data_IF_115219704797
#
_entry.id   IF_115219704797
#
_cell.length_a   1.000
_cell.length_b   1.000
_cell.length_c   1.000
_cell.angle_alpha   90.00
_cell.angle_beta   90.00
_cell.angle_gamma   90.00
#
_symmetry.space_group_name_H-M   'P 1'
#
loop_
_entity.id
_entity.type
_entity.pdbx_description
1 polymer ?
#
# COMPACT_ATOMS: atom_id res chain seq x y z
N UNK A 1 -0.66 -18.06 -0.30
CA UNK A 1 0.92 -18.43 -0.61
C UNK A 1 1.38 -17.07 -0.09
N UNK A 2 2.36 -17.18 0.50
CA UNK A 2 3.58 -15.90 1.41
C UNK A 2 4.20 -15.93 0.48
N UNK A 3 4.30 -14.70 -0.72
CA UNK A 3 5.18 -14.46 -1.57
C UNK A 3 6.43 -14.27 -1.30
N UNK A 4 7.52 -14.13 -1.86
CA UNK A 4 9.02 -13.49 -1.64
C UNK A 4 9.41 -12.69 -2.40
N UNK A 5 9.43 -11.78 -1.37
CA UNK A 5 10.30 -10.24 -2.59
C UNK A 5 11.49 -9.63 -1.93
N UNK A 6 12.20 -9.71 -3.67
CA UNK A 6 13.46 -9.68 -3.26
C UNK A 6 13.67 -8.06 -3.30
N UNK A 7 14.45 -7.65 -2.44
CA UNK A 7 14.53 -5.88 -2.44
C UNK A 7 15.73 -5.66 -2.51
N UNK A 8 15.74 -4.74 -3.40
CA UNK A 8 16.96 -3.80 -3.55
C UNK A 8 17.45 -2.70 -3.65
N UNK A 9 18.08 -2.44 -2.39
CA UNK A 9 18.06 -0.57 -2.05
C UNK A 9 18.82 -0.06 -1.36
N UNK A 10 19.29 0.98 -0.73
CA UNK A 10 19.78 1.39 0.35
C UNK A 10 18.79 0.88 1.74
N UNK A 11 19.41 0.86 2.44
CA UNK A 11 18.98 1.08 4.32
C UNK A 11 19.47 2.81 4.78
N UNK A 12 17.82 3.04 5.15
CA UNK A 12 17.88 4.10 5.80
C UNK A 12 17.89 4.10 7.52
N UNK A 13 18.45 4.35 8.65
CA UNK A 13 18.98 4.71 9.45
C UNK A 13 17.63 4.88 10.53
N UNK A 14 16.79 5.96 9.98
CA UNK A 14 15.30 6.65 10.58
C UNK A 14 14.77 5.69 10.05
N UNK A 15 14.52 4.26 9.32
CA UNK A 15 13.57 3.39 9.28
C UNK A 15 12.12 3.90 8.78
N UNK A 16 12.45 4.88 7.64
CA UNK A 16 11.17 5.87 7.43
C UNK A 16 11.09 5.50 6.01
N UNK A 17 12.11 5.22 5.13
CA UNK A 17 12.62 4.81 4.00
C UNK A 17 13.27 3.47 3.42
N UNK A 18 13.84 3.74 2.92
CA UNK A 18 14.87 2.29 2.12
C UNK A 18 14.40 1.03 2.19
N UNK A 19 15.50 -0.20 2.61
CA UNK A 19 14.83 -1.05 3.01
C UNK A 19 14.22 -1.44 4.16
N UNK A 20 13.79 -0.49 5.10
CA UNK A 20 13.20 -0.48 6.65
C UNK A 20 11.65 -0.35 5.83
N UNK A 21 11.23 0.61 4.99
CA UNK A 21 9.71 0.96 4.85
C UNK A 21 10.12 -0.27 4.27
N UNK A 22 10.55 -1.25 3.19
CA UNK A 22 10.25 -2.16 2.03
C UNK A 22 10.03 -3.21 2.72
N UNK A 23 10.48 -3.70 4.26
CA UNK A 23 10.55 -4.60 4.91
C UNK A 23 9.05 -4.85 5.51
N UNK A 24 9.22 -3.36 5.88
CA UNK A 24 7.57 -3.52 6.79
C UNK A 24 6.23 -3.58 6.03
N UNK A 25 6.55 -2.90 4.36
CA UNK A 25 5.45 -2.71 3.48
C UNK A 25 5.24 -4.61 3.33
N UNK A 26 6.26 -5.19 2.63
CA UNK A 26 6.12 -6.75 2.36
C UNK A 26 5.77 -7.44 3.77
N UNK A 27 6.31 -7.48 4.42
CA UNK A 27 5.45 -7.87 6.10
C UNK A 27 4.28 -7.20 6.44
N UNK A 28 3.51 -6.74 6.61
CA UNK A 28 2.87 -5.79 6.76
C UNK A 28 1.44 -6.74 5.69
N UNK A 29 1.70 -6.42 4.06
CA UNK A 29 1.27 -7.37 2.98
C UNK A 29 1.28 -8.57 3.20
N UNK A 30 1.99 -9.24 4.59
CA UNK A 30 1.79 -10.61 4.10
C UNK A 30 2.52 -11.97 2.95
N UNK A 31 3.66 -10.79 3.01
CA UNK A 31 4.92 -11.32 2.07
C UNK A 31 6.38 -11.66 3.03
N UNK A 32 7.35 -12.24 2.49
CA UNK A 32 8.49 -12.66 2.81
C UNK A 32 9.50 -11.32 2.40
N UNK A 33 10.17 -10.24 3.06
CA UNK A 33 10.66 -9.66 2.70
C UNK A 33 12.92 -10.39 2.75
N UNK A 34 13.37 -10.10 1.53
CA UNK A 34 14.69 -10.42 1.18
C UNK A 34 15.28 -9.17 0.87
N UNK A 35 16.58 -9.07 1.17
CA UNK A 35 17.03 -7.96 0.49
C UNK A 35 18.30 -8.23 0.03
N UNK A 36 18.95 -7.09 -0.88
CA UNK A 36 20.16 -6.73 -1.10
C UNK A 36 20.92 -5.58 -0.82
N UNK A 37 21.34 -4.85 0.14
CA UNK A 37 21.67 -3.78 0.48
C UNK A 37 22.99 -2.57 -0.36
N UNK A 38 22.46 -2.18 -0.96
CA UNK A 38 23.14 -0.88 -1.96
C UNK A 38 24.00 -0.19 -1.30
N UNK A 39 23.72 0.22 -0.21
CA UNK A 39 24.09 1.46 0.58
C UNK A 39 23.61 1.09 1.81
N UNK A 40 24.09 1.70 2.39
CA UNK A 40 23.94 2.47 4.04
C UNK A 40 24.02 4.03 4.10
N UNK A 41 22.69 4.32 4.56
CA UNK A 41 22.83 5.75 5.37
C UNK A 41 22.58 6.08 6.89
N UNK A 42 23.25 7.23 7.25
CA UNK A 42 23.43 7.75 8.43
C UNK A 42 22.37 9.04 7.83
N UNK A 43 21.28 8.65 8.19
CA UNK A 43 20.17 9.27 7.92
C UNK A 43 19.06 9.57 9.18
N UNK A 44 18.11 10.66 9.18
CA UNK A 44 17.23 11.14 10.33
C UNK A 44 15.73 12.00 9.18
N UNK A 45 14.79 11.80 9.79
CA UNK A 45 14.02 12.94 9.25
C UNK A 45 13.96 14.20 8.83
N UNK A 46 15.52 15.02 9.08
CA UNK A 46 16.18 15.89 8.95
C UNK A 46 16.72 15.78 7.95
N UNK A 47 17.40 14.80 7.29
CA UNK A 47 17.96 14.27 6.39
C UNK A 47 19.09 13.43 6.55
N UNK A 48 19.71 13.21 5.09
CA UNK A 48 21.02 12.41 4.96
C UNK A 48 22.14 13.19 5.87
N UNK A 49 22.93 12.58 6.37
CA UNK A 49 24.39 13.08 7.10
C UNK A 49 25.06 12.32 6.41
N UNK A 50 25.49 10.78 6.17
CA UNK A 50 26.53 10.42 5.21
C UNK A 50 26.20 9.06 4.37
N UNK A 51 26.42 8.72 3.68
CA UNK A 51 26.69 7.42 2.49
C UNK A 51 27.39 6.66 2.42
N UNK A 52 27.03 5.49 2.27
CA UNK A 52 28.26 4.66 2.66
C UNK A 52 27.88 3.12 1.58
N UNK A 53 28.25 3.64 0.13
CA UNK A 53 28.20 2.33 -0.60
C UNK A 53 28.35 0.92 -0.19
N UNK A 54 27.87 -0.60 -0.58
CA UNK A 54 28.37 -1.70 -0.92
C UNK A 54 29.36 -1.77 -1.73
N UNK A 55 30.13 -2.40 -2.04
CA UNK A 55 30.63 -2.64 -3.09
C UNK A 55 29.83 -3.72 -3.56
N UNK A 56 29.98 -3.50 -5.06
CA UNK A 56 29.00 -4.13 -6.61
C UNK A 56 28.95 -5.55 -6.08
N UNK A 57 30.30 -6.19 -5.88
CA UNK A 57 30.12 -7.74 -5.40
C UNK A 57 29.43 -8.64 -4.33
N UNK A 58 29.13 -7.77 -3.41
CA UNK A 58 28.87 -8.01 -2.14
C UNK A 58 27.40 -7.65 -2.24
N UNK A 59 26.87 -6.79 -3.27
CA UNK A 59 25.40 -6.43 -3.77
C UNK A 59 25.20 -7.84 -3.90
N UNK A 60 25.73 -8.49 -5.15
CA UNK A 60 25.30 -9.45 -6.25
C UNK A 60 25.32 -10.62 -5.11
N UNK A 61 26.67 -10.68 -4.07
CA UNK A 61 26.52 -12.18 -3.50
C UNK A 61 25.49 -12.42 -2.49
N UNK A 62 24.72 -10.84 -2.12
CA UNK A 62 23.60 -11.11 -1.31
C UNK A 62 22.24 -11.49 -2.07
N UNK A 63 22.30 -11.13 -3.44
CA UNK A 63 21.23 -11.07 -4.51
C UNK A 63 21.76 -13.16 -4.37
N UNK A 64 22.26 -13.95 -4.94
CA UNK A 64 22.49 -15.09 -5.35
C UNK A 64 22.35 -15.94 -4.14
N UNK A 65 22.71 -15.01 -3.39
CA UNK A 65 22.63 -15.74 -1.32
C UNK A 65 21.22 -16.18 -1.32
N UNK A 66 20.15 -15.35 -1.36
CA UNK A 66 18.72 -15.14 -0.97
C UNK A 66 17.93 -16.21 -2.39
N UNK A 67 18.55 -15.91 -3.52
CA UNK A 67 17.85 -16.43 -5.10
C UNK A 67 18.04 -18.18 -4.75
N UNK A 68 19.19 -18.14 -4.27
CA UNK A 68 19.42 -20.33 -4.62
C UNK A 68 19.09 -20.51 -3.64
N UNK A 69 18.67 -20.48 -2.61
CA UNK A 69 18.15 -20.93 -1.61
C UNK A 69 16.75 -20.64 -1.15
N UNK A 70 16.29 -19.40 -0.89
CA UNK A 70 14.77 -19.42 -0.99
C UNK A 70 13.99 -19.15 -2.01
N UNK A 71 14.35 -18.81 -2.72
CA UNK A 71 14.11 -18.22 -4.57
C UNK A 71 12.90 -16.85 -4.12
N UNK A 72 12.39 -16.77 -5.37
CA UNK A 72 12.20 -15.17 -5.48
C UNK A 72 10.68 -15.44 -6.41
N UNK A 73 9.60 -14.58 -5.71
CA UNK A 73 8.54 -14.31 -6.45
C UNK A 73 8.04 -13.02 -7.11
N UNK A 74 9.08 -12.05 -6.57
CA UNK A 74 8.97 -10.78 -7.68
C UNK A 74 10.40 -10.07 -6.50
N UNK A 75 10.65 -8.55 -7.26
CA UNK A 75 11.63 -8.25 -6.94
C UNK A 75 11.82 -6.79 -7.23
N UNK A 76 11.57 -5.78 -6.14
CA UNK A 76 11.41 -3.88 -5.66
C UNK A 76 12.81 -4.11 -6.01
N UNK A 77 13.41 -2.78 -7.19
CA UNK A 77 14.42 -1.75 -6.88
C UNK A 77 14.34 -1.02 -6.35
N UNK A 78 14.72 -0.07 -5.52
CA UNK A 78 14.89 1.29 -4.96
C UNK A 78 16.26 1.73 -5.27
N UNK A 79 16.50 2.61 -4.50
CA UNK A 79 17.80 3.50 -4.20
C UNK A 79 19.10 2.33 -4.79
N UNK A 80 19.68 2.44 -5.76
CA UNK A 80 21.05 2.04 -6.23
C UNK A 80 22.31 3.57 -6.65
N UNK A 81 23.13 2.43 -5.58
CA UNK A 81 24.30 3.79 -5.23
C UNK A 81 25.39 3.97 -6.70
N UNK A 82 25.29 3.42 -7.81
CA UNK A 82 26.09 3.24 -8.59
C UNK A 82 25.79 2.96 -10.18
N UNK A 83 26.28 3.30 -11.08
CA UNK A 83 25.99 2.68 -12.47
C UNK A 83 26.90 1.51 -12.67
N UNK A 84 27.68 0.97 -12.16
CA UNK A 84 27.97 -0.67 -12.00
C UNK A 84 27.46 -1.17 -11.37
N UNK A 85 26.94 -1.31 -10.24
CA UNK A 85 26.26 -1.36 -9.13
C UNK A 85 24.57 -2.21 -10.20
N UNK A 86 24.11 -0.64 -10.73
CA UNK A 86 22.73 -1.02 -11.79
C UNK A 86 23.24 -1.54 -13.01
N UNK A 87 24.08 -2.04 -13.39
CA UNK A 87 24.56 -2.58 -14.60
C UNK A 87 24.76 -4.18 -13.90
N UNK A 88 25.26 -4.74 -12.98
CA UNK A 88 25.69 -5.49 -12.36
C UNK A 88 24.19 -6.62 -11.88
N UNK A 89 23.25 -5.64 -11.03
CA UNK A 89 22.04 -5.87 -10.74
C UNK A 89 21.45 -6.34 -12.17
N UNK A 90 21.27 -5.45 -13.64
CA UNK A 90 20.23 -5.31 -14.57
C UNK A 90 21.06 -7.06 -15.16
N UNK A 91 21.92 -7.55 -14.93
CA UNK A 91 22.53 -8.87 -15.75
C UNK A 91 22.13 -10.02 -15.00
N UNK A 92 22.00 -9.54 -13.65
CA UNK A 92 21.46 -10.71 -13.20
C UNK A 92 20.12 -11.14 -13.18
N UNK A 93 19.49 -9.85 -12.87
CA UNK A 93 17.91 -9.82 -12.79
C UNK A 93 17.41 -10.25 -14.52
N UNK A 94 18.52 -9.71 -15.46
CA UNK A 94 17.63 -10.30 -16.81
C UNK A 94 17.76 -11.92 -16.93
N UNK A 95 18.12 -12.91 -16.32
CA UNK A 95 18.41 -14.24 -16.48
C UNK A 95 17.38 -14.89 -15.44
N UNK A 96 15.94 -14.16 -14.74
CA UNK A 96 15.27 -14.27 -13.75
C UNK A 96 14.12 -14.42 -14.32
N UNK A 97 13.68 -15.19 -15.64
CA UNK A 97 12.28 -15.40 -16.44
C UNK A 97 11.38 -15.01 -15.84
N UNK A 98 9.81 -14.54 -15.97
CA UNK A 98 8.93 -14.45 -15.62
C UNK A 98 9.02 -14.24 -14.04
N UNK A 99 9.79 -13.21 -13.36
CA UNK A 99 9.67 -12.97 -12.00
C UNK A 99 9.27 -11.52 -12.34
N UNK A 100 8.09 -10.79 -11.63
CA UNK A 100 7.45 -9.59 -11.80
C UNK A 100 8.81 -8.69 -11.49
N UNK A 101 9.59 -7.49 -11.92
CA UNK A 101 10.20 -6.46 -11.78
C UNK A 101 9.49 -4.76 -11.37
N UNK A 102 9.45 -4.50 -10.43
CA UNK A 102 9.15 -2.69 -9.82
C UNK A 102 10.29 -2.17 -9.77
N UNK A 103 10.77 -0.72 -10.77
CA UNK A 103 11.75 -0.30 -10.38
C UNK A 103 11.12 1.31 -9.89
N UNK A 104 11.42 1.56 -9.10
CA UNK A 104 11.24 3.30 -8.35
C UNK A 104 12.88 3.72 -8.60
N UNK A 105 12.89 4.68 -9.37
CA UNK A 105 14.26 5.14 -9.87
C UNK A 105 14.66 6.32 -9.16
N UNK A 106 14.77 6.40 -7.77
CA UNK A 106 15.22 6.73 -6.65
C UNK A 106 16.13 7.95 -7.55
N UNK A 107 16.18 9.17 -7.85
CA UNK A 107 17.29 9.64 -8.29
C UNK A 107 17.76 10.72 -6.98
N UNK A 108 16.62 11.49 -6.53
CA UNK A 108 16.83 12.18 -4.91
C UNK A 108 16.27 11.82 -4.20
N UNK A 109 16.60 12.21 -2.61
CA UNK A 109 16.13 12.49 -1.31
C UNK A 109 14.89 12.80 -1.04
N UNK A 110 13.43 12.32 0.09
CA UNK A 110 12.61 13.65 0.46
C UNK A 110 13.50 14.62 0.89
N UNK A 111 15.04 14.64 1.41
CA UNK A 111 15.37 15.70 1.48
C UNK A 111 16.48 16.56 0.67
N UNK A 112 16.53 16.16 -0.51
CA UNK A 112 16.85 16.79 -1.52
C UNK A 112 18.33 16.49 -1.85
N UNK A 113 18.63 15.41 -1.05
CA UNK A 113 20.21 15.21 -1.78
C UNK A 113 20.30 14.13 -2.60
N UNK A 114 21.04 14.62 -4.09
CA UNK A 114 21.31 13.87 -5.13
C UNK A 114 21.74 12.64 -4.60
N UNK A 115 20.92 11.19 -5.63
CA UNK A 115 21.72 9.96 -4.99
C UNK A 115 21.73 9.55 -6.01
N UNK A 116 21.69 9.49 -7.18
CA UNK A 116 21.89 9.57 -8.66
C UNK A 116 22.37 9.97 -9.26
N UNK A 117 24.11 9.79 -9.79
CA UNK A 117 24.71 10.59 -11.17
C UNK A 117 24.33 10.58 -12.65
N UNK A 118 24.50 11.19 -13.39
CA UNK A 118 24.05 11.40 -14.96
C UNK A 118 24.50 9.94 -15.57
N UNK A 119 25.46 9.12 -14.67
CA UNK A 119 25.71 7.63 -15.62
C UNK A 119 24.72 6.70 -14.70
N UNK A 120 24.84 6.62 -13.28
CA UNK A 120 23.68 6.04 -13.20
C UNK A 120 22.53 6.01 -13.44
N UNK A 121 21.84 7.31 -13.87
CA UNK A 121 20.89 7.49 -14.62
C UNK A 121 20.69 6.88 -16.01
N UNK A 122 21.88 6.71 -16.84
CA UNK A 122 22.09 5.90 -17.92
C UNK A 122 22.03 4.95 -17.62
N UNK A 123 22.32 4.40 -16.72
CA UNK A 123 22.66 2.82 -16.49
C UNK A 123 21.08 2.23 -15.96
N UNK A 124 20.42 3.08 -15.97
CA UNK A 124 18.95 2.99 -15.40
C UNK A 124 17.84 2.60 -16.58
N UNK A 125 18.49 2.71 -17.26
CA UNK A 125 17.67 2.59 -19.12
C UNK A 125 17.54 0.88 -19.06
N UNK A 126 18.76 0.16 -18.24
CA UNK A 126 18.92 -1.27 -18.95
C UNK A 126 17.87 -1.30 -17.81
N UNK A 127 17.45 -0.81 -16.69
CA UNK A 127 16.62 -1.84 -15.43
C UNK A 127 15.28 -1.04 -15.91
N UNK A 128 15.48 -0.20 -16.25
CA UNK A 128 13.98 0.23 -17.02
C UNK A 128 13.38 -0.94 -18.53
N UNK A 129 13.92 -1.46 -18.88
CA UNK A 129 13.84 -2.29 -20.15
C UNK A 129 13.37 -4.03 -19.56
N UNK A 130 14.11 -4.14 -18.21
CA UNK A 130 13.89 -5.32 -17.89
C UNK A 130 12.84 -5.38 -16.63
N UNK A 131 12.42 -4.02 -16.52
CA UNK A 131 11.23 -3.97 -15.47
C UNK A 131 9.84 -3.99 -15.62
N UNK A 132 8.81 -4.69 -15.21
CA UNK A 132 7.43 -5.00 -15.55
C UNK A 132 6.76 -3.71 -15.44
N UNK A 133 7.49 -2.97 -14.07
CA UNK A 133 6.76 -1.58 -14.07
C UNK A 133 7.79 -0.45 -13.47
N UNK A 134 7.99 0.91 -13.82
CA UNK A 134 8.92 1.38 -13.35
C UNK A 134 8.05 2.94 -12.85
N UNK A 135 7.79 3.52 -11.23
CA UNK A 135 7.50 4.09 -10.65
C UNK A 135 8.14 5.48 -10.36
N UNK A 136 8.13 6.35 -11.66
CA UNK A 136 8.60 7.92 -11.05
C UNK A 136 8.08 8.60 -10.79
N UNK A 137 8.45 9.57 -10.13
CA UNK A 137 7.89 10.76 -9.70
C UNK A 137 7.76 12.10 -10.69
N UNK A 138 7.05 13.44 -10.80
CA UNK A 138 7.07 14.04 -12.01
C UNK A 138 8.61 14.39 -12.38
N UNK A 139 9.47 14.97 -11.20
CA UNK A 139 10.64 14.98 -11.52
C UNK A 139 12.19 13.87 -11.65
N UNK A 140 11.75 13.09 -11.54
CA UNK A 140 12.05 11.70 -12.20
C UNK A 140 11.65 11.09 -13.48
N UNK A 141 10.35 11.76 -13.96
CA UNK A 141 10.00 11.72 -15.34
C UNK A 141 10.89 12.75 -16.32
N UNK A 142 10.94 13.88 -16.01
CA UNK A 142 12.17 14.94 -16.49
C UNK A 142 13.19 14.61 -16.62
N UNK A 143 13.76 14.10 -15.43
CA UNK A 143 15.11 13.53 -15.80
C UNK A 143 15.06 12.57 -16.60
N UNK A 144 14.59 11.29 -16.80
CA UNK A 144 13.90 10.47 -18.07
C UNK A 144 14.02 10.86 -19.10
N UNK A 145 13.97 12.30 -19.36
CA UNK A 145 13.32 12.82 -20.88
C UNK A 145 11.98 12.84 -21.14
N UNK A 146 11.44 12.75 -20.21
CA UNK A 146 10.01 12.69 -20.57
C UNK A 146 9.35 11.74 -20.28
N UNK A 147 7.54 11.96 -19.84
CA UNK A 147 7.22 10.43 -20.16
C UNK A 147 6.90 10.01 -21.38
N UNK A 148 6.76 10.10 -22.97
CA UNK A 148 6.89 9.53 -23.85
C UNK A 148 8.28 8.32 -24.41
N UNK A 149 9.46 9.47 -23.48
CA UNK A 149 10.65 8.52 -23.59
C UNK A 149 10.60 7.04 -22.12
N UNK A 150 10.63 7.82 -21.12
CA UNK A 150 10.16 6.89 -20.03
C UNK A 150 9.30 5.46 -20.44
N UNK A 151 8.10 5.89 -21.20
CA UNK A 151 7.23 4.85 -21.08
C UNK A 151 7.67 3.95 -22.96
N UNK A 152 8.66 4.53 -23.22
CA UNK A 152 8.72 3.46 -24.29
C UNK A 152 10.16 2.30 -23.98
N UNK A 153 10.92 2.80 -22.70
CA UNK A 153 12.11 1.67 -21.70
C UNK A 153 11.29 0.47 -20.92
N UNK A 154 9.89 0.73 -20.67
CA UNK A 154 9.72 0.03 -19.77
C UNK A 154 8.45 -0.94 -20.23
N UNK A 155 8.01 -2.01 -19.15
CA UNK A 155 6.62 -2.78 -19.62
C UNK A 155 5.46 -2.09 -19.40
N UNK A 156 5.79 -1.18 -18.45
CA UNK A 156 4.51 -0.32 -17.76
C UNK A 156 5.48 0.85 -16.92
N UNK A 157 4.52 1.82 -17.18
CA UNK A 157 5.32 3.26 -16.30
C UNK A 157 4.01 3.86 -15.37
N UNK A 158 3.69 3.84 -14.18
CA UNK A 158 3.28 4.39 -13.02
C UNK A 158 4.01 5.73 -12.45
N UNK A 159 3.22 7.16 -13.39
CA UNK A 159 3.23 8.15 -12.93
C UNK A 159 2.73 8.80 -11.41
N UNK A 160 3.69 9.06 -10.97
CA UNK A 160 2.99 9.41 -10.04
C UNK A 160 2.48 10.23 -9.27
N UNK A 161 1.38 10.95 -8.97
CA UNK A 161 0.90 12.50 -8.61
C UNK A 161 1.44 13.08 -7.43
N UNK A 162 2.30 12.64 -6.85
CA UNK A 162 2.27 13.04 -5.41
C UNK A 162 2.33 14.79 -5.20
N UNK A 163 3.53 14.99 -6.58
CA UNK A 163 4.13 16.21 -6.41
C UNK A 163 3.17 17.20 -7.47
N UNK A 164 2.00 16.93 -7.95
CA UNK A 164 1.74 17.80 -8.04
C UNK A 164 0.71 18.66 -7.12
N UNK A 165 0.52 19.79 -7.81
CA UNK A 165 -0.16 21.28 -7.34
C UNK A 165 -1.93 20.18 -6.78
N UNK A 166 -2.54 21.23 -5.93
CA UNK A 166 -3.91 20.89 -5.80
C UNK A 166 -4.91 19.97 -4.55
N UNK A 167 -6.01 19.82 -3.99
CA UNK A 167 -6.48 18.85 -3.21
C UNK A 167 -6.72 17.39 -3.65
N UNK A 168 -6.12 17.49 -4.91
CA UNK A 168 -6.59 15.99 -5.33
C UNK A 168 -5.19 15.43 -6.11
N UNK A 169 -4.78 14.34 -5.62
CA UNK A 169 -3.92 13.54 -6.47
C UNK A 169 -3.77 12.72 -7.40
N UNK A 170 -3.44 12.70 -8.30
CA UNK A 170 -3.82 11.80 -10.03
C UNK A 170 -2.45 10.81 -10.04
N UNK A 171 -3.19 9.55 -9.68
CA UNK A 171 -1.56 8.49 -10.22
C UNK A 171 -2.15 7.87 -11.51
N UNK A 172 -1.18 7.56 -12.77
CA UNK A 172 -1.32 6.95 -13.85
C UNK A 172 -0.65 6.08 -14.45
N UNK A 173 -1.10 5.33 -14.65
CA UNK A 173 -0.44 3.86 -15.22
C UNK A 173 -0.63 3.44 -16.57
N UNK A 174 0.41 4.03 -17.43
CA UNK A 174 0.48 4.05 -18.61
C UNK A 174 1.09 2.68 -19.51
N UNK A 175 0.67 1.99 -20.61
CA UNK A 175 0.96 0.91 -21.16
C UNK A 175 1.77 0.82 -22.23
N UNK A 176 2.50 0.59 -23.16
CA UNK A 176 3.61 1.02 -24.11
C UNK A 176 2.35 1.07 -25.85
N UNK A 177 1.18 -0.13 -25.33
CA UNK A 177 0.29 0.38 -26.32
C UNK A 177 -0.73 1.47 -26.64
N UNK A 178 -0.31 2.06 -25.55
CA UNK A 178 -1.62 3.21 -25.48
C UNK A 178 -2.50 3.29 -24.64
N UNK A 179 -2.72 1.95 -23.75
CA UNK A 179 -3.62 2.24 -22.54
C UNK A 179 -3.00 3.08 -21.13
N UNK A 180 -4.24 3.17 -20.82
CA UNK A 180 -4.26 3.98 -19.59
C UNK A 180 -5.30 3.78 -18.56
N UNK A 181 -4.60 3.78 -17.12
CA UNK A 181 -5.47 3.15 -15.94
C UNK A 181 -5.18 4.49 -14.86
N UNK A 182 -6.26 5.27 -14.76
CA UNK A 182 -6.13 6.58 -13.60
C UNK A 182 -6.68 6.18 -12.11
N UNK A 183 -6.34 6.89 -11.63
CA UNK A 183 -6.80 6.69 -9.97
C UNK A 183 -7.05 8.14 -9.72
N UNK A 184 -7.51 8.29 -9.37
CA UNK A 184 -7.84 9.88 -8.65
C UNK A 184 -8.14 9.88 -6.59
N UNK A 185 -7.66 10.73 -5.73
CA UNK A 185 -7.82 10.68 -4.25
C UNK A 185 -7.64 11.71 -3.85
N UNK A 186 -8.27 12.65 -2.87
CA UNK A 186 -8.32 13.31 -2.16
C UNK A 186 -6.48 13.47 -1.42
N UNK A 187 -5.67 14.88 -1.69
CA UNK A 187 -4.62 14.80 -0.41
C UNK A 187 -4.44 14.82 0.83
N UNK A 188 -3.87 13.81 1.17
CA UNK A 188 -3.74 14.08 2.89
C UNK A 188 -2.55 15.11 3.26
N UNK A 189 -3.07 16.17 3.80
CA UNK A 189 -2.07 16.63 4.68
C UNK A 189 -1.14 16.61 5.78
N UNK A 190 0.00 15.77 5.88
CA UNK A 190 0.52 15.83 6.62
C UNK A 190 2.52 15.62 6.16
N UNK A 191 3.78 16.22 6.68
CA UNK A 191 4.35 16.30 6.91
C UNK A 191 5.02 14.87 7.18
N UNK A 192 4.48 13.99 7.54
CA UNK A 192 5.09 12.43 8.01
C UNK A 192 4.80 11.53 6.38
N UNK A 193 5.66 12.05 5.17
CA UNK A 193 5.86 11.67 3.99
C UNK A 193 6.62 11.11 3.46
N UNK A 194 7.86 10.59 4.49
CA UNK A 194 8.83 10.49 4.25
C UNK A 194 8.70 8.65 4.01
N UNK A 195 10.01 7.87 2.49
CA UNK A 195 9.53 6.43 2.36
C UNK A 195 7.97 6.06 0.74
N UNK A 196 7.53 6.88 1.42
CA UNK A 196 6.12 7.36 0.32
C UNK A 196 6.59 6.59 -0.93
N UNK A 197 7.32 7.23 -1.98
CA UNK A 197 7.45 6.20 -3.08
C UNK A 197 7.86 4.44 -2.80
N UNK A 198 9.02 4.65 -1.88
CA UNK A 198 9.25 3.32 -1.53
C UNK A 198 8.24 2.15 -0.97
N UNK A 199 7.30 2.63 -0.07
CA UNK A 199 6.10 1.84 0.18
C UNK A 199 5.44 1.34 -1.01
N UNK A 200 5.31 2.07 -2.11
CA UNK A 200 4.11 2.34 -2.91
C UNK A 200 4.87 1.15 -3.49
N UNK A 201 6.10 1.14 -4.33
CA UNK A 201 6.89 0.14 -4.99
C UNK A 201 6.64 -1.08 -4.40
N UNK A 202 7.39 -1.11 -3.11
CA UNK A 202 7.29 -2.43 -2.63
C UNK A 202 5.47 -3.15 -1.87
N UNK A 203 5.05 -2.45 -2.49
CA UNK A 203 3.23 -3.15 -2.25
C UNK A 203 2.96 -3.52 -3.22
N UNK A 204 3.04 -3.18 -4.32
CA UNK A 204 2.85 -3.09 -5.74
C UNK A 204 4.21 -4.44 -6.02
N UNK A 205 5.03 -4.75 -5.86
CA UNK A 205 5.98 -5.68 -5.74
C UNK A 205 5.46 -7.06 -5.07
N UNK A 206 5.16 -6.80 -4.08
CA UNK A 206 4.29 -7.86 -2.60
C UNK A 206 2.90 -8.19 -3.66
N UNK A 207 2.11 -7.61 -4.05
CA UNK A 207 0.48 -7.83 -5.35
C UNK A 207 1.10 -8.86 -6.45
N UNK A 208 2.03 -8.25 -7.07
CA UNK A 208 2.38 -8.89 -8.02
C UNK A 208 3.23 -10.19 -7.42
N UNK A 209 3.78 -10.22 -6.86
CA UNK A 209 4.78 -11.62 -5.95
C UNK A 209 3.44 -12.44 -5.61
N UNK A 210 2.06 -11.89 -5.41
CA UNK A 210 0.76 -13.14 -5.32
C UNK A 210 0.06 -13.15 -6.38
N UNK A 211 0.53 -12.69 -7.72
CA UNK A 211 -0.26 -13.40 -8.51
C UNK A 211 -1.64 -11.82 -8.91
N UNK A 212 -1.69 -11.23 -8.24
CA UNK A 212 -2.45 -10.10 -8.69
C UNK A 212 -1.84 -9.96 -10.04
N UNK A 213 -3.05 -8.93 -10.59
CA UNK A 213 -3.29 -8.12 -11.54
C UNK A 213 -2.14 -6.91 -11.01
N UNK A 214 -1.63 -6.10 -12.38
CA UNK A 214 -1.06 -5.22 -12.13
C UNK A 214 -1.94 -3.84 -11.89
N UNK A 215 -2.72 -3.70 -12.34
CA UNK A 215 -3.54 -2.61 -11.80
C UNK A 215 -3.99 -2.99 -10.46
N UNK A 216 -4.65 -3.93 -9.88
CA UNK A 216 -4.71 -4.17 -8.41
C UNK A 216 -4.26 -4.37 -7.98
N UNK A 217 -2.83 -4.73 -8.12
CA UNK A 217 -1.46 -4.64 -7.30
C UNK A 217 -1.41 -2.76 -6.95
N UNK A 218 -1.40 -2.28 -7.87
CA UNK A 218 -1.41 -0.60 -7.91
C UNK A 218 -2.77 0.13 -6.81
N UNK A 219 -3.86 -0.60 -7.02
CA UNK A 219 -5.03 -0.21 -6.27
C UNK A 219 -4.59 -0.66 -4.86
N UNK A 220 -4.38 -1.61 -4.48
CA UNK A 220 -3.99 -2.31 -2.80
C UNK A 220 -2.80 -1.56 -2.66
N UNK A 221 -1.80 -0.95 -3.20
CA UNK A 221 -0.47 -0.23 -2.96
C UNK A 221 -0.91 1.27 -2.15
N UNK A 222 -1.86 1.92 -3.40
CA UNK A 222 -2.41 2.97 -3.17
C UNK A 222 -3.13 3.23 -1.80
N UNK A 223 -3.98 2.34 -1.59
CA UNK A 223 -4.98 2.22 -0.18
C UNK A 223 -3.69 2.20 1.13
N UNK A 224 -3.03 1.29 1.04
CA UNK A 224 -1.76 0.79 1.84
C UNK A 224 -1.11 2.47 2.38
N UNK A 225 -0.61 2.84 1.23
CA UNK A 225 0.39 4.15 1.75
C UNK A 225 -1.03 5.29 2.10
N UNK A 226 -2.17 5.37 1.89
CA UNK A 226 -3.12 5.99 2.58
C UNK A 226 -3.17 6.20 3.51
N UNK A 227 -3.30 4.65 3.88
CA UNK A 227 -3.70 4.31 5.71
C UNK A 227 -2.22 4.73 6.23
N UNK A 228 -1.22 4.19 5.86
CA UNK A 228 0.10 4.52 6.97
C UNK A 228 0.01 6.15 6.86
N UNK A 229 -0.35 7.03 5.87
CA UNK A 229 -0.44 8.57 5.87
C UNK A 229 -0.86 8.58 6.79
N UNK A 230 -2.42 8.30 6.64
CA UNK A 230 -3.05 9.05 8.08
C UNK A 230 -2.52 8.28 9.45
N UNK A 231 -2.37 6.80 9.46
CA UNK A 231 -1.53 6.53 10.46
C UNK A 231 0.05 6.97 11.22
N UNK A 232 0.79 7.66 10.42
CA UNK A 232 2.11 8.48 11.08
C UNK A 232 1.72 8.62 12.69
N UNK A 233 2.88 8.28 13.12
CA UNK A 233 3.11 8.16 14.55
C UNK A 233 4.05 9.55 14.65
N UNK A 234 3.77 10.40 13.66
CA UNK A 234 4.09 11.84 14.53
C UNK A 234 5.65 11.98 14.43
N UNK A 235 6.50 10.78 14.71
CA UNK A 235 8.13 11.05 15.05
C UNK A 235 9.17 11.33 13.94
N UNK A 236 10.14 12.65 15.13
CA UNK A 236 10.94 13.14 14.55
C UNK A 236 11.00 14.87 14.19
N UNK A 237 11.83 15.55 13.98
CA UNK A 237 11.67 16.88 13.54
C UNK A 237 11.52 17.52 12.26
N UNK A 238 11.43 16.89 11.27
CA UNK A 238 11.39 17.47 9.74
C UNK A 238 10.11 15.84 9.22
N UNK A 239 10.87 15.84 8.03
CA UNK A 239 10.24 14.65 7.59
C UNK A 239 9.70 13.42 8.36
N UNK A 240 8.82 13.07 8.68
CA UNK A 240 8.38 11.80 9.49
C UNK A 240 8.12 11.11 8.89
N UNK A 241 8.62 9.64 9.72
CA UNK A 241 8.11 7.95 8.93
C UNK A 241 6.47 8.10 8.53
N UNK A 242 5.83 7.51 7.69
CA UNK A 242 4.14 6.70 7.51
C UNK A 242 4.70 5.83 8.78
N UNK A 243 2.43 5.53 9.13
CA UNK A 243 2.50 4.35 10.08
C UNK A 243 2.57 2.87 9.58
N UNK A 244 3.68 2.58 8.93
CA UNK A 244 3.24 1.30 8.18
C UNK A 244 2.84 -0.26 9.48
N UNK A 245 3.05 0.30 10.42
CA UNK A 245 2.88 -0.59 11.49
C UNK A 245 1.32 -1.08 12.05
N UNK A 246 0.51 0.48 11.56
CA UNK A 246 -0.72 0.68 12.31
C UNK A 246 -1.94 -0.22 10.74
N UNK A 247 -1.34 0.18 9.55
CA UNK A 247 -1.97 -0.48 8.65
C UNK A 247 -2.87 -2.14 8.77
N UNK A 248 -4.02 -1.83 8.56
CA UNK A 248 -4.52 -2.51 8.39
C UNK A 248 -5.40 -2.78 7.02
N UNK A 249 -5.00 -3.86 6.17
CA UNK A 249 -6.08 -4.49 4.81
C UNK A 249 -6.96 -5.71 5.28
N UNK A 250 -7.72 -5.26 5.36
CA UNK A 250 -8.91 -6.54 5.84
C UNK A 250 -9.34 -7.61 4.54
N UNK A 251 -9.10 -6.71 3.19
CA UNK A 251 -9.39 -7.19 2.44
C UNK A 251 -9.39 -8.23 1.34
N UNK A 252 -7.81 -8.88 1.97
CA UNK A 252 -6.99 -9.32 0.08
C UNK A 252 -6.32 -10.07 1.10
N UNK A 253 -6.49 -11.21 1.50
CA UNK A 253 -6.03 -12.37 1.63
C UNK A 253 -7.01 -14.29 1.03
N UNK A 254 -7.82 -13.66 0.36
CA UNK A 254 -8.59 -14.71 -0.31
C UNK A 254 -9.85 -14.87 0.12
N UNK A 255 -10.21 -14.47 0.46
CA UNK A 255 -11.40 -14.45 1.47
C UNK A 255 -12.10 -13.24 1.93
N UNK A 256 -13.50 -13.37 2.89
CA UNK A 256 -13.78 -12.32 3.67
C UNK A 256 -13.76 -12.38 4.84
N UNK A 257 -13.33 -11.19 5.21
CA UNK A 257 -12.34 -10.79 6.61
C UNK A 257 -13.32 -9.83 7.69
N UNK A 258 -13.84 -10.77 9.03
CA UNK A 258 -14.65 -10.08 10.27
C UNK A 258 -13.62 -8.97 10.40
N UNK A 259 -13.99 -7.70 10.17
CA UNK A 259 -13.67 -6.62 10.57
C UNK A 259 -14.80 -5.38 11.40
N UNK A 260 -15.95 -5.51 10.96
CA UNK A 260 -16.76 -4.81 12.08
C UNK A 260 -18.28 -6.03 12.20
N UNK A 261 -18.71 -5.17 13.38
CA UNK A 261 -19.80 -5.02 14.01
C UNK A 261 -20.55 -4.43 14.52
N UNK A 262 -21.82 -4.73 14.10
CA UNK A 262 -22.95 -3.40 14.20
C UNK A 262 -24.07 -4.07 15.38
N UNK A 263 -24.20 -3.19 16.49
CA UNK A 263 -25.30 -3.83 17.61
C UNK A 263 -26.18 -2.81 17.77
N UNK A 264 -27.45 -3.15 18.26
CA UNK A 264 -28.38 -2.39 18.89
C UNK A 264 -28.04 -1.71 20.01
N UNK A 265 -28.53 -0.18 19.83
CA UNK A 265 -28.37 0.64 20.90
C UNK A 265 -29.87 1.19 21.55
N UNK A 266 -30.28 0.46 22.71
CA UNK A 266 -31.34 1.56 23.76
C UNK A 266 -31.14 2.76 24.20
N UNK A 267 -29.89 2.65 24.51
CA UNK A 267 -29.22 4.05 25.25
C UNK A 267 -28.31 4.51 24.83
N UNK A 268 -28.16 5.30 23.54
CA UNK A 268 -26.55 6.08 23.13
C UNK A 268 -25.65 6.63 24.48
N UNK A 269 -26.46 7.06 25.24
CA UNK A 269 -25.10 7.89 25.96
C UNK A 269 -24.46 6.55 26.58
N UNK A 270 -25.67 5.71 27.52
CA UNK A 270 -25.12 4.52 28.23
C UNK A 270 -24.17 3.69 27.45
N UNK A 271 -24.33 3.28 26.15
CA UNK A 271 -23.43 2.45 24.98
C UNK A 271 -22.35 2.98 24.58
N UNK A 272 -22.00 4.27 24.43
CA UNK A 272 -21.00 5.05 23.98
C UNK A 272 -20.61 4.89 25.18
N UNK A 273 -20.72 5.39 26.50
CA UNK A 273 -19.56 5.27 27.66
C UNK A 273 -19.28 3.72 28.09
N UNK A 274 -19.60 3.06 27.54
CA UNK A 274 -19.65 1.32 27.78
C UNK A 274 -18.80 1.24 26.87
N UNK A 275 -18.65 1.19 25.45
CA UNK A 275 -17.79 0.81 24.70
C UNK A 275 -16.35 2.12 24.76
N UNK A 276 -16.49 2.63 24.91
CA UNK A 276 -15.25 3.87 25.68
C UNK A 276 -14.60 3.42 27.09
N UNK A 277 -15.04 2.54 27.66
CA UNK A 277 -14.40 2.01 29.06
C UNK A 277 -13.77 0.86 28.41
N UNK A 278 -14.45 -0.12 27.65
CA UNK A 278 -13.73 -1.28 27.49
C UNK A 278 -12.45 -0.82 26.46
N UNK A 279 -11.93 0.49 26.11
CA UNK A 279 -10.83 0.90 25.46
C UNK A 279 -11.10 1.00 24.54
N UNK A 280 -12.20 1.29 24.16
CA UNK A 280 -12.29 1.69 22.24
C UNK A 280 -12.81 3.29 21.96
N UNK A 281 -11.96 3.42 21.32
CA UNK A 281 -11.40 4.58 20.59
C UNK A 281 -12.89 5.23 19.77
N UNK A 282 -13.64 5.90 20.08
CA UNK A 282 -14.93 6.60 19.61
C UNK A 282 -14.33 7.39 18.18
N UNK A 283 -14.97 7.50 17.29
CA UNK A 283 -13.97 7.55 15.61
C UNK A 283 -15.30 8.04 14.93
N UNK A 284 -16.64 8.06 15.36
CA UNK A 284 -17.90 8.66 15.03
C UNK A 284 -19.03 8.89 15.83
N UNK A 285 -19.59 10.00 15.98
CA UNK A 285 -20.42 9.79 16.63
C UNK A 285 -21.69 11.03 15.38
N UNK A 286 -22.91 10.65 15.01
CA UNK A 286 -23.93 10.66 14.96
C UNK A 286 -25.37 10.12 15.72
N UNK A 287 -25.18 11.22 16.86
CA UNK A 287 -26.12 10.97 18.60
C UNK A 287 -27.55 11.29 18.14
N UNK A 288 -28.72 10.73 18.53
CA UNK A 288 -28.74 9.61 19.46
C UNK A 288 -29.18 8.40 18.66
N UNK A 289 -28.48 8.51 17.33
CA UNK A 289 -28.81 7.13 16.09
C UNK A 289 -27.48 6.05 15.74
N UNK A 290 -26.46 6.92 16.00
CA UNK A 290 -24.97 6.21 15.79
C UNK A 290 -24.05 6.62 16.69
N UNK A 291 -22.90 5.67 17.02
CA UNK A 291 -21.77 5.58 17.19
C UNK A 291 -20.88 4.59 16.59
N UNK A 292 -19.75 4.76 16.02
CA UNK A 292 -18.63 3.84 15.54
C UNK A 292 -17.24 3.92 16.69
N UNK A 293 -16.88 2.86 16.82
CA UNK A 293 -15.44 2.99 18.01
C UNK A 293 -14.47 2.28 17.25
N UNK A 294 -13.37 2.12 17.10
CA UNK A 294 -11.56 1.62 16.60
C UNK A 294 -11.41 1.01 17.83
N UNK A 295 -10.65 -0.33 17.84
CA UNK A 295 -10.33 -0.84 18.35
C UNK A 295 -8.60 -0.81 18.17
N UNK A 296 -7.43 -1.00 19.39
CA UNK A 296 -6.42 -1.14 18.74
C UNK A 296 -5.70 -2.02 17.77
N UNK A 297 -6.41 -2.86 17.44
CA UNK A 297 -6.24 -3.75 16.79
C UNK A 297 -6.96 -3.38 15.13
N UNK A 298 -7.35 -2.12 14.79
CA UNK A 298 -8.14 -1.45 13.55
C UNK A 298 -9.46 -2.63 13.52
N UNK A 299 -9.87 -3.36 14.18
CA UNK A 299 -10.87 -3.46 13.99
C UNK A 299 -12.16 -2.88 14.52
N UNK A 300 -13.89 -2.48 13.87
CA UNK A 300 -14.47 -1.54 14.57
C UNK A 300 -15.95 -2.20 14.93
N UNK A 301 -16.32 -1.54 16.02
CA UNK A 301 -17.51 -2.07 16.35
C UNK A 301 -18.36 -0.78 16.09
N UNK A 302 -19.81 -0.91 15.65
CA UNK A 302 -20.99 0.49 15.67
C UNK A 302 -21.73 -0.01 16.70
N UNK A 303 -22.66 1.46 17.18
CA UNK A 303 -24.09 0.77 17.86
C UNK A 303 -25.23 1.55 16.86
N UNK A 304 -25.81 1.05 16.34
CA UNK A 304 -27.09 2.04 15.84
C UNK A 304 -28.37 1.63 16.36
N UNK A 305 -29.07 2.61 16.09
CA UNK A 305 -30.65 2.22 16.79
C UNK A 305 -31.28 0.66 16.11
N UNK A 306 -31.85 0.53 17.14
CA UNK A 306 -32.84 -1.08 16.71
C UNK A 306 -33.13 -1.09 15.69
N UNK A 307 -34.12 -0.33 15.45
CA UNK A 307 -35.08 0.29 14.32
C UNK A 307 -34.07 -0.13 12.83
N UNK A 308 -32.97 0.40 12.32
CA UNK A 308 -32.48 0.84 11.42
C UNK A 308 -31.67 -0.81 11.25
N UNK A 309 -31.58 -1.71 12.15
CA UNK A 309 -30.64 -2.93 12.14
C UNK A 309 -31.50 -4.24 12.31
N UNK A 310 -32.88 -4.21 12.51
CA UNK A 310 -34.31 -4.70 12.53
C UNK A 310 -33.33 -5.83 14.01
N UNK A 311 -33.20 -5.08 15.01
CA UNK A 311 -33.15 -5.68 16.95
C UNK A 311 -32.07 -6.30 16.93
N UNK A 312 -31.07 -6.81 15.30
CA UNK A 312 -29.98 -7.99 15.81
C UNK A 312 -28.64 -7.20 15.18
N UNK A 313 -27.73 -7.99 15.94
CA UNK A 313 -26.31 -7.53 15.65
C UNK A 313 -26.41 -7.45 14.05
N UNK A 314 -25.82 -7.02 13.23
CA UNK A 314 -25.46 -7.20 12.19
C UNK A 314 -23.44 -7.47 11.84
N UNK A 315 -22.86 -8.47 11.13
CA UNK A 315 -21.95 -8.87 11.19
C UNK A 315 -21.24 -8.56 9.99
N UNK A 316 -20.16 -7.95 10.02
CA UNK A 316 -19.73 -7.05 8.90
C UNK A 316 -18.12 -7.98 8.05
N UNK A 317 -18.42 -8.57 7.06
CA UNK A 317 -17.35 -9.14 6.24
C UNK A 317 -16.49 -8.09 5.36
N UNK A 318 -15.23 -7.48 5.51
CA UNK A 318 -14.53 -7.10 3.98
C UNK A 318 -13.86 -7.93 3.47
N UNK A 319 -14.73 -7.27 1.87
CA UNK A 319 -14.14 -8.13 0.70
C UNK A 319 -13.26 -7.43 -0.13
N UNK A 320 -12.19 -7.84 -0.69
CA UNK A 320 -11.26 -7.36 -1.64
C UNK A 320 -12.22 -6.80 -3.05
N UNK A 321 -13.01 -7.94 -3.54
CA UNK A 321 -13.62 -8.36 -4.88
C UNK A 321 -15.09 -8.44 -4.18
N UNK A 322 -16.01 -7.20 -3.72
CA UNK A 322 -17.40 -7.94 -3.24
C UNK A 322 -18.13 -8.24 -4.32
N UNK A 323 -17.61 -7.72 -6.06
CA UNK A 323 -18.77 -8.36 -6.82
C UNK A 323 -18.63 -9.54 -7.18
N UNK A 324 -16.95 -10.27 -7.79
CA UNK A 324 -17.09 -11.72 -7.26
C UNK A 324 -17.18 -12.96 -6.11
N UNK A 325 -17.22 -11.78 -4.50
CA UNK A 325 -17.95 -12.66 -3.86
C UNK A 325 -19.66 -12.93 -4.38
N UNK A 326 -19.84 -11.93 -4.34
CA UNK A 326 -21.56 -11.85 -4.79
C UNK A 326 -21.86 -12.79 -5.87
N UNK A 327 -21.01 -12.56 -6.63
CA UNK A 327 -21.39 -13.90 -7.89
C UNK A 327 -20.97 -15.36 -7.30
N UNK A 328 -20.47 -15.87 -6.48
CA UNK A 328 -19.58 -16.99 -5.66
C UNK A 328 -20.77 -17.32 -4.78
N UNK A 329 -21.28 -16.18 -4.10
CA UNK A 329 -22.50 -16.67 -3.04
C UNK A 329 -23.64 -16.69 -3.64
N UNK A 330 -23.85 -16.61 -4.87
CA UNK A 330 -25.30 -16.82 -5.59
C UNK A 330 -24.93 -17.91 -6.77
N UNK A 331 -23.97 -17.98 -6.62
CA UNK A 331 -23.34 -19.64 -7.45
C UNK A 331 -23.70 -20.53 -6.79
N UNK A 332 -23.15 -20.60 -5.18
CA UNK A 332 -24.00 -21.21 -4.31
C UNK A 332 -25.29 -21.45 -4.06
N UNK A 333 -25.89 -20.77 -4.56
CA UNK A 333 -27.39 -20.83 -4.32
C UNK A 333 -28.11 -20.13 -2.77
N UNK A 334 -27.06 -19.23 -2.10
CA UNK A 334 -27.20 -18.15 -1.21
C UNK A 334 -27.87 -17.10 -1.70
N UNK A 335 -28.73 -16.75 -0.98
CA UNK A 335 -29.40 -15.04 -1.59
C UNK A 335 -28.92 -14.15 -0.72
N UNK A 336 -28.10 -13.40 -1.90
CA UNK A 336 -27.29 -12.06 -1.58
C UNK A 336 -27.85 -10.97 -2.43
N UNK A 337 -28.41 -9.68 -2.19
CA UNK A 337 -28.48 -8.74 -2.19
C UNK A 337 -27.53 -8.05 -3.78
N UNK A 338 -27.49 -7.13 -4.18
CA UNK A 338 -26.62 -6.78 -5.51
C UNK A 338 -25.63 -5.56 -4.36
N UNK A 339 -24.69 -5.21 -5.23
CA UNK A 339 -23.52 -4.35 -3.96
C UNK A 339 -24.09 -3.56 -4.87
N UNK A 340 -24.20 -2.41 -3.37
CA UNK A 340 -24.65 -0.94 -3.89
C UNK A 340 -23.48 0.27 -2.65
N UNK A 341 -23.88 1.35 -4.09
CA UNK A 341 -22.61 2.26 -3.03
C UNK A 341 -24.09 3.20 -2.07
N UNK A 342 -23.12 2.92 -1.06
CA UNK A 342 -23.81 3.94 -0.19
C UNK A 342 -23.53 5.28 0.26
N UNK A 343 -24.54 6.51 0.74
CA UNK A 343 -24.31 7.58 1.38
C UNK A 343 -23.02 7.61 2.10
N UNK A 344 -22.84 6.57 3.06
CA UNK A 344 -21.19 6.65 3.65
C UNK A 344 -19.78 6.62 2.91
N UNK A 345 -20.20 6.12 1.86
CA UNK A 345 -18.94 6.36 0.89
C UNK A 345 -18.16 5.04 0.92
N UNK A 346 -18.67 3.33 0.95
CA UNK A 346 -18.57 2.06 0.68
C UNK A 346 -19.61 1.28 -0.15
N UNK A 347 -19.42 0.23 -0.63
CA UNK A 347 -20.35 -0.93 -1.26
C UNK A 347 -20.79 -1.58 -0.51
N UNK A 348 -21.99 -2.54 -0.44
CA UNK A 348 -22.54 -3.17 0.37
C UNK A 348 -23.91 -4.08 -0.25
N UNK A 349 -23.19 -5.21 0.41
CA UNK A 349 -23.63 -6.47 -0.44
C UNK A 349 -24.74 -7.58 0.82
N UNK A 350 -25.70 -7.05 0.98
CA UNK A 350 -26.51 -8.10 2.32
C UNK A 350 -27.24 -9.60 2.35
N UNK A 351 -26.96 -10.36 3.28
CA UNK A 351 -27.62 -11.88 3.07
C UNK A 351 -27.83 -12.35 4.61
N UNK A 352 -28.29 -13.49 4.71
CA UNK A 352 -28.02 -13.95 5.69
C UNK A 352 -27.36 -15.52 5.65
N UNK A 353 -27.00 -15.91 6.73
CA UNK A 353 -26.05 -17.07 7.02
C UNK A 353 -27.43 -18.14 7.26
N UNK A 354 -27.23 -19.79 7.19
CA UNK A 354 -28.21 -20.49 7.37
C UNK A 354 -28.76 -20.59 8.15
N UNK A 355 -28.49 -20.32 9.66
CA UNK A 355 -29.44 -19.42 10.71
C UNK A 355 -29.99 -18.68 10.56
N UNK A 356 -30.05 -17.78 9.64
CA UNK A 356 -31.19 -16.24 9.42
C UNK A 356 -30.34 -15.05 10.25
N UNK A 357 -28.58 -15.27 10.71
CA UNK A 357 -28.06 -14.47 11.74
C UNK A 357 -27.98 -13.29 10.13
N UNK A 358 -27.46 -11.92 10.31
CA UNK A 358 -27.70 -11.24 9.08
C UNK A 358 -26.10 -10.72 8.58
N UNK A 359 -25.55 -10.66 7.77
CA UNK A 359 -24.04 -10.62 7.36
C UNK A 359 -24.61 -9.45 6.42
N UNK A 360 -23.51 -8.38 6.29
CA UNK A 360 -22.61 -7.97 4.89
C UNK A 360 -21.99 -7.79 4.82
N UNK A 361 -21.78 -8.37 3.36
CA UNK A 361 -20.39 -8.20 2.49
C UNK A 361 -20.20 -6.99 2.36
N UNK A 362 -18.79 -6.04 2.26
CA UNK A 362 -18.71 -4.95 2.24
C UNK A 362 -17.01 -4.45 1.68
N UNK A 363 -17.34 -3.45 1.31
CA UNK A 363 -15.73 -3.04 0.10
C UNK A 363 -15.47 -2.01 0.59
N UNK A 364 -14.84 -1.18 1.85
CA UNK A 364 -14.78 0.28 2.56
C UNK A 364 -13.82 0.72 2.09
N UNK A 365 -12.25 0.12 2.15
CA UNK A 365 -11.03 0.65 2.31
C UNK A 365 -10.51 1.63 3.00
N UNK A 366 -10.25 2.62 3.14
CA UNK A 366 -10.17 3.63 4.48
C UNK A 366 -11.26 4.02 4.95
N UNK A 367 -11.95 4.42 4.05
CA UNK A 367 -13.72 4.80 5.08
C UNK A 367 -14.07 4.35 5.92
N UNK A 368 -14.08 2.97 5.86
CA UNK A 368 -14.21 2.43 7.10
C UNK A 368 -13.39 3.08 9.02
N UNK A 369 -12.29 2.92 8.94
CA UNK A 369 -11.55 3.90 10.11
C UNK A 369 -11.70 5.23 9.36
N UNK A 370 -11.47 5.92 8.69
CA UNK A 370 -11.21 6.74 8.17
C UNK A 370 -12.13 7.92 7.10
N UNK A 371 -13.31 7.52 7.34
CA UNK A 371 -14.47 8.77 6.51
C UNK A 371 -14.45 9.61 6.87
N UNK A 372 -14.50 10.99 6.11
CA UNK A 372 -14.96 12.14 6.32
C UNK A 372 -15.48 13.19 7.48
N UNK A 373 -15.93 11.96 8.38
CA UNK A 373 -16.59 12.70 9.09
C UNK A 373 -15.86 12.50 10.98
N UNK A 374 -14.80 11.93 10.20
CA UNK A 374 -14.13 10.67 11.75
C UNK A 374 -13.89 12.01 12.64
N UNK A 375 -13.60 11.62 14.10
CA UNK A 375 -13.27 12.42 15.14
C UNK A 375 -12.25 12.35 15.19
N UNK A 376 -11.05 13.70 15.56
CA UNK A 376 -9.62 13.51 16.08
C UNK A 376 -9.24 12.52 16.92
#
# INVERSE_FOLDING_TARGET
MTPRILVIAGSDSGGGAGIQADIKTVTMLGGHAMTAITAITAQNTLGVQGVHPIPTDMVIAQIDAVVSDIGVDAVKIGMIGSAETASAVARRLEAMTGVPIVFDPVMVSTSGATLADGATIAAFERLMRIATLTTPNLPEIEALGGEAMARGRTGALLVKGGHGEGEEIVDRLLFADGGEVRWADPRIETPHSHGTGCTLASAIATGLGRGMTLADSIARARVFVRLALREAPGFGGGHGPMGHQAVRLDGDLGGAMLNQITVPLVDYAASAAFYRLLGLRQIVESAPRYARFESAGGGTLSIETADEIAGRPVMFLECGDLDAMVVRVREAGIAVTDPVMESWGWREARLADPAGNALCLYQAGENRRFPAWRLP
#
